data_IF_823329320935
#
_entry.id   IF_823329320935
#
_cell.length_a   1.000
_cell.length_b   1.000
_cell.length_c   1.000
_cell.angle_alpha   90.00
_cell.angle_beta   90.00
_cell.angle_gamma   90.00
#
_symmetry.space_group_name_H-M   'P 1'
#
loop_
_entity.id
_entity.type
_entity.pdbx_description
1 polymer ?
#
# COMPACT_ATOMS: atom_id res chain seq x y z
N UNK A 1 17.40 -2.44 -5.91
CA UNK A 1 16.65 -3.30 -6.19
C UNK A 1 16.84 -3.43 -8.14
N UNK A 2 16.25 -5.16 -8.25
CA UNK A 2 16.48 -5.57 -9.94
C UNK A 2 15.31 -5.12 -10.64
N UNK A 3 15.79 -4.63 -11.51
CA UNK A 3 14.19 -4.30 -12.27
C UNK A 3 12.98 -5.46 -12.08
N UNK A 4 13.65 -6.61 -12.26
CA UNK A 4 13.19 -8.16 -12.38
C UNK A 4 12.10 -7.72 -11.15
N UNK A 5 12.25 -7.91 -10.18
CA UNK A 5 12.06 -7.56 -8.63
C UNK A 5 10.47 -6.05 -8.48
N UNK A 6 11.12 -5.47 -9.31
CA UNK A 6 10.21 -4.06 -9.34
C UNK A 6 8.56 -4.43 -10.27
N UNK A 7 8.78 -4.92 -11.62
CA UNK A 7 8.27 -5.08 -12.19
C UNK A 7 6.77 -6.33 -11.29
N UNK A 8 7.44 -7.44 -10.75
CA UNK A 8 6.98 -8.36 -10.28
C UNK A 8 6.43 -7.76 -8.94
N UNK A 9 6.73 -6.27 -8.10
CA UNK A 9 5.72 -5.81 -6.97
C UNK A 9 4.68 -5.29 -7.91
N UNK A 10 5.00 -4.47 -8.93
CA UNK A 10 4.11 -3.82 -9.98
C UNK A 10 2.64 -4.56 -10.03
N UNK A 11 3.01 -5.39 -10.44
CA UNK A 11 1.94 -6.86 -10.84
C UNK A 11 0.97 -7.66 -9.86
N UNK A 12 2.04 -7.33 -8.44
CA UNK A 12 0.99 -7.72 -7.39
C UNK A 12 0.03 -6.56 -6.63
N UNK A 13 0.60 -5.08 -6.94
CA UNK A 13 -0.25 -3.95 -6.30
C UNK A 13 -0.97 -3.76 -7.55
N UNK A 14 -1.02 -4.02 -9.40
CA UNK A 14 -2.08 -3.78 -9.90
C UNK A 14 -2.97 -4.66 -9.92
N UNK A 15 -2.78 -6.16 -9.39
CA UNK A 15 -4.44 -6.62 -8.70
C UNK A 15 -4.18 -6.62 -7.58
N UNK A 16 -3.95 -6.30 -6.32
CA UNK A 16 -4.37 -5.49 -5.22
C UNK A 16 -5.16 -4.30 -5.49
N UNK A 17 -5.27 -3.55 -6.34
CA UNK A 17 -5.69 -1.77 -6.81
C UNK A 17 -6.90 -2.89 -7.14
N UNK A 18 -7.20 -3.59 -8.24
CA UNK A 18 -8.75 -3.90 -9.13
C UNK A 18 -9.12 -4.54 -8.53
N UNK A 19 -8.74 -5.60 -7.35
CA UNK A 19 -9.43 -5.76 -6.00
C UNK A 19 -10.01 -5.25 -5.51
N UNK A 20 -9.45 -4.14 -4.50
CA UNK A 20 -10.08 -2.64 -3.49
C UNK A 20 -10.73 -1.95 -4.11
N UNK A 21 -10.91 -1.75 -5.99
CA UNK A 21 -11.77 -0.81 -6.14
C UNK A 21 -12.99 -1.69 -6.89
N UNK A 22 -12.96 -3.12 -6.70
CA UNK A 22 -14.29 -4.11 -6.80
C UNK A 22 -15.03 -4.09 -6.18
N UNK A 23 -14.14 -4.15 -4.73
CA UNK A 23 -14.81 -4.09 -3.23
C UNK A 23 -15.74 -2.61 -2.93
N UNK A 24 -15.02 -1.67 -3.43
CA UNK A 24 -15.13 -0.39 -3.13
C UNK A 24 -16.44 0.02 -3.68
N UNK A 25 -16.62 -0.76 -5.15
CA UNK A 25 -17.26 -0.36 -6.02
C UNK A 25 -18.93 -0.78 -5.38
N UNK A 26 -18.79 -2.04 -4.70
CA UNK A 26 -19.99 -2.97 -4.15
C UNK A 26 -20.87 -2.19 -2.51
N UNK A 27 -19.73 -0.93 -2.36
CA UNK A 27 -20.26 -0.52 -1.18
C UNK A 27 -20.86 0.68 -1.65
N UNK A 28 -20.40 1.48 -2.54
CA UNK A 28 -21.43 2.42 -3.09
C UNK A 28 -23.32 1.84 -3.36
N UNK A 29 -23.03 1.22 -3.29
CA UNK A 29 -24.54 -0.07 -3.78
C UNK A 29 -25.40 0.25 -2.85
N UNK A 30 -24.83 -0.13 -1.50
CA UNK A 30 -25.66 -0.05 -0.18
C UNK A 30 -25.94 1.18 0.42
N UNK A 31 -26.85 1.08 1.12
CA UNK A 31 -27.69 2.51 2.24
C UNK A 31 -26.42 3.10 3.42
N UNK A 32 -26.20 4.02 3.19
CA UNK A 32 -24.99 4.86 3.81
C UNK A 32 -24.90 4.22 5.51
N UNK A 33 -25.39 3.47 6.18
CA UNK A 33 -25.81 3.30 7.33
C UNK A 33 -24.91 2.48 8.16
N UNK A 34 -24.64 1.91 7.85
CA UNK A 34 -23.32 0.54 8.41
C UNK A 34 -21.92 0.28 8.16
N UNK A 35 -21.42 0.76 7.71
CA UNK A 35 -20.64 0.07 7.18
C UNK A 35 -19.34 1.30 6.83
N UNK A 36 -19.26 2.71 7.17
CA UNK A 36 -18.24 3.99 6.96
C UNK A 36 -16.82 3.35 7.59
N UNK A 37 -16.72 2.99 8.40
CA UNK A 37 -14.96 2.03 8.71
C UNK A 37 -14.50 1.70 7.87
N UNK A 38 -14.73 0.71 7.34
CA UNK A 38 -14.61 -0.77 6.33
C UNK A 38 -14.35 -0.05 5.14
N UNK A 39 -15.50 0.70 4.29
CA UNK A 39 -15.07 1.97 3.46
C UNK A 39 -13.70 2.61 3.71
N UNK A 40 -13.51 3.57 4.19
CA UNK A 40 -12.51 4.38 4.84
C UNK A 40 -11.05 3.73 4.63
N UNK A 41 -11.15 2.42 5.16
CA UNK A 41 -9.97 1.79 4.77
C UNK A 41 -9.72 1.14 3.55
N UNK A 42 -10.94 0.59 3.06
CA UNK A 42 -10.78 0.42 1.66
C UNK A 42 -9.68 1.75 0.87
N UNK A 43 -10.67 2.67 1.02
CA UNK A 43 -10.49 4.08 0.42
C UNK A 43 -8.93 4.02 0.69
N UNK A 44 -8.48 3.50 2.31
CA UNK A 44 -6.85 4.46 2.53
C UNK A 44 -6.03 3.19 2.15
N UNK A 45 -6.57 2.32 1.94
CA UNK A 45 -5.76 0.94 1.73
C UNK A 45 -5.12 1.58 -0.32
N UNK A 46 -6.18 2.24 -0.62
CA UNK A 46 -6.39 2.05 -2.38
C UNK A 46 -5.30 3.26 -2.50
N UNK A 47 -5.29 4.22 -1.47
CA UNK A 47 -4.39 5.69 -1.92
C UNK A 47 -3.13 4.65 -1.60
N UNK A 48 -2.75 3.92 -0.49
CA UNK A 48 -1.45 3.13 -0.44
C UNK A 48 -0.76 2.56 -1.77
N UNK A 49 -1.77 1.78 -2.64
CA UNK A 49 -1.65 1.10 -3.75
C UNK A 49 -1.20 2.31 -4.36
N UNK A 50 -2.07 3.16 -4.67
CA UNK A 50 -1.72 4.26 -5.79
C UNK A 50 -0.10 4.73 -5.69
N UNK A 51 -0.14 5.41 -4.58
CA UNK A 51 1.27 6.09 -4.17
C UNK A 51 2.18 4.73 -3.68
N UNK A 52 2.48 3.49 -4.19
CA UNK A 52 3.42 2.42 -3.75
C UNK A 52 3.55 2.57 -5.63
N UNK A 53 2.56 2.35 -6.18
CA UNK A 53 2.60 2.68 -8.08
C UNK A 53 3.21 3.84 -8.43
N UNK A 54 2.89 4.90 -8.18
CA UNK A 54 3.80 6.03 -8.33
C UNK A 54 5.28 5.95 -8.47
N UNK A 55 5.32 5.39 -7.02
CA UNK A 55 6.51 5.60 -6.70
C UNK A 55 7.95 3.96 -7.29
N UNK A 56 6.92 3.34 -7.97
CA UNK A 56 7.63 1.94 -8.92
C UNK A 56 8.07 2.60 -10.12
N UNK A 57 6.94 3.97 -10.54
CA UNK A 57 7.36 4.62 -11.60
C UNK A 57 8.68 5.82 -11.57
N UNK A 58 8.85 6.28 -10.13
CA UNK A 58 9.45 7.69 -9.96
C UNK A 58 11.06 6.71 -9.43
N UNK A 59 10.48 5.48 -9.45
CA UNK A 59 11.65 4.82 -9.30
C UNK A 59 12.05 4.78 -7.95
N UNK A 60 11.57 5.59 -6.81
CA UNK A 60 12.15 5.14 -5.46
C UNK A 60 11.26 4.21 -4.41
N UNK A 61 10.72 3.36 -5.36
CA UNK A 61 10.27 2.20 -4.65
C UNK A 61 10.88 1.38 -3.74
N UNK A 62 10.41 1.13 -2.89
CA UNK A 62 11.76 0.35 -1.68
C UNK A 62 12.53 1.32 -0.96
N UNK A 63 12.14 2.67 -0.93
CA UNK A 63 12.89 3.52 -0.23
C UNK A 63 11.91 3.89 1.17
N UNK A 64 12.27 4.04 2.45
CA UNK A 64 11.21 4.15 3.58
C UNK A 64 11.08 6.09 3.16
N UNK A 65 9.55 6.30 3.20
CA UNK A 65 9.49 7.69 2.99
C UNK A 65 10.14 8.58 4.17
N UNK A 66 10.39 7.62 5.84
CA UNK A 66 10.35 8.54 7.05
C UNK A 66 12.18 8.77 7.49
N UNK A 67 12.73 7.76 6.82
CA UNK A 67 14.41 7.75 7.50
C UNK A 67 15.26 7.52 6.16
N UNK A 68 14.38 7.76 4.36
CA UNK A 68 14.87 7.68 3.26
C UNK A 68 15.68 6.45 3.24
N UNK A 69 16.08 5.00 4.23
CA UNK A 69 16.30 4.12 4.07
C UNK A 69 16.26 3.13 3.04
N UNK A 70 16.56 2.06 2.72
CA UNK A 70 15.84 1.15 1.95
C UNK A 70 15.20 -0.27 2.85
N UNK A 71 13.99 -0.35 2.64
CA UNK A 71 13.02 -1.16 2.82
C UNK A 71 13.19 -2.63 2.69
N UNK A 72 13.56 -3.25 3.70
CA UNK A 72 13.85 -4.98 3.03
C UNK A 72 12.63 -5.30 2.50
N UNK A 73 13.07 -6.42 1.30
CA UNK A 73 12.20 -6.55 0.24
C UNK A 73 11.35 -7.50 1.06
N UNK A 74 11.60 -8.59 2.21
CA UNK A 74 10.87 -9.35 2.82
C UNK A 74 9.65 -8.62 3.50
N UNK A 75 9.41 -7.12 3.37
CA UNK A 75 8.43 -6.88 4.02
C UNK A 75 7.70 -5.76 2.93
N UNK A 76 8.59 -5.72 2.12
CA UNK A 76 7.67 -5.55 1.01
C UNK A 76 7.12 -6.95 0.33
N UNK A 77 7.30 -7.78 0.25
CA UNK A 77 6.82 -9.22 -0.07
C UNK A 77 5.45 -9.23 0.28
N UNK A 78 5.62 -9.28 2.02
CA UNK A 78 4.58 -9.02 2.75
C UNK A 78 3.15 -7.85 2.81
N UNK A 79 3.77 -6.59 2.02
CA UNK A 79 2.97 -5.86 2.13
C UNK A 79 3.65 -4.67 1.44
N UNK A 80 3.00 -4.98 -0.51
CA UNK A 80 3.40 -4.10 -0.96
C UNK A 80 3.32 -2.73 -1.31
N UNK A 81 2.24 -2.53 -0.53
CA UNK A 81 1.95 -1.07 -0.36
C UNK A 81 2.39 -0.33 0.66
N UNK A 82 3.36 -0.77 0.86
CA UNK A 82 4.01 -0.36 1.94
C UNK A 82 5.06 0.92 2.52
N UNK A 83 4.66 2.13 2.86
CA UNK A 83 5.70 2.93 2.36
C UNK A 83 6.38 3.36 3.67
N UNK A 84 6.80 2.58 4.71
CA UNK A 84 7.25 2.90 5.52
C UNK A 84 8.47 1.54 5.97
N UNK A 85 9.62 1.30 6.63
CA UNK A 85 10.22 0.35 6.99
C UNK A 85 9.80 0.18 8.50
N UNK A 86 10.23 -1.38 8.73
CA UNK A 86 9.75 -1.92 10.05
C UNK A 86 10.04 -1.17 11.30
N UNK A 87 11.66 -0.39 11.52
CA UNK A 87 12.16 0.39 12.05
C UNK A 87 10.81 1.26 12.50
N UNK A 88 10.50 2.33 11.26
CA UNK A 88 9.85 3.42 11.62
C UNK A 88 8.45 3.55 11.79
N UNK A 89 7.55 2.30 11.75
CA UNK A 89 6.28 1.57 12.12
C UNK A 89 6.41 1.17 13.23
N UNK A 90 7.38 0.63 13.56
CA UNK A 90 7.74 0.05 15.23
C UNK A 90 7.28 0.96 16.19
N UNK A 91 8.41 2.11 15.77
CA UNK A 91 8.46 4.06 16.48
C UNK A 91 7.24 4.14 16.30
N UNK A 92 6.29 4.73 15.19
CA UNK A 92 4.90 4.87 15.34
C UNK A 92 4.26 4.37 15.80
N UNK A 93 3.83 3.32 15.93
CA UNK A 93 2.76 2.52 16.65
C UNK A 93 3.29 1.83 18.15
N UNK A 94 4.39 2.70 18.52
CA UNK A 94 4.66 2.45 20.22
C UNK A 94 3.96 3.73 21.22
N UNK A 95 3.60 4.47 20.20
CA UNK A 95 2.96 6.03 20.43
C UNK A 95 1.45 6.02 20.87
N UNK A 96 0.88 5.34 20.21
CA UNK A 96 -0.80 5.33 20.54
C UNK A 96 -1.24 4.03 21.78
#
# INVERSE_FOLDING_TARGET
>A
MDKKTLQEMQGILLKEKARAEKELSRFKSRPAKEDSSLEDTLKKLLRDIHKALKRVEEGTYGTCKYCSREIHEARLRARPASSSCIACKKTLTRDM
#
